data_IF_916486478567
#
_entry.id   IF_916486478567
#
_cell.length_a   1.000
_cell.length_b   1.000
_cell.length_c   1.000
_cell.angle_alpha   90.00
_cell.angle_beta   90.00
_cell.angle_gamma   90.00
#
_symmetry.space_group_name_H-M   'P 1'
#
loop_
_entity.id
_entity.type
_entity.pdbx_description
1 polymer ?
#
# COMPACT_ATOMS: atom_id res chain seq x y z
N UNK A 1 -17.66 -13.79 -18.70
CA UNK A 1 -16.11 -13.14 -18.59
C UNK A 1 -16.21 -12.00 -18.10
N UNK A 2 -15.76 -11.90 -16.91
CA UNK A 2 -15.02 -10.32 -17.05
C UNK A 2 -14.35 -10.22 -17.43
N UNK A 3 -14.12 -8.98 -18.57
CA UNK A 3 -12.86 -8.30 -19.38
C UNK A 3 -12.17 -7.42 -18.60
N UNK A 4 -11.30 -8.82 -18.12
CA UNK A 4 -9.80 -8.34 -17.54
C UNK A 4 -9.10 -7.37 -18.39
N UNK A 5 -9.01 -6.79 -19.64
CA UNK A 5 -8.19 -5.62 -20.03
C UNK A 5 -9.10 -4.19 -19.58
N UNK A 6 -10.48 -4.41 -19.05
CA UNK A 6 -10.91 -2.99 -18.23
C UNK A 6 -10.47 -2.71 -17.18
N UNK A 7 -10.79 -4.08 -16.47
CA UNK A 7 -10.26 -3.57 -14.99
C UNK A 7 -8.91 -3.46 -15.11
N UNK A 8 -7.93 -3.81 -16.17
CA UNK A 8 -6.92 -2.90 -15.54
C UNK A 8 -6.55 -1.72 -16.16
N UNK A 9 -7.38 -1.21 -16.99
CA UNK A 9 -7.45 0.01 -17.70
C UNK A 9 -7.88 0.55 -16.76
N UNK A 10 -9.09 0.46 -16.10
CA UNK A 10 -9.92 0.93 -15.15
C UNK A 10 -8.66 1.63 -13.65
N UNK A 11 -7.82 0.64 -13.60
CA UNK A 11 -7.27 0.55 -12.23
C UNK A 11 -6.12 1.36 -12.56
N UNK A 12 -5.36 1.72 -14.11
CA UNK A 12 -3.99 2.23 -14.85
C UNK A 12 -4.68 3.60 -14.50
N UNK A 13 -6.04 4.00 -15.08
CA UNK A 13 -6.69 5.33 -14.96
C UNK A 13 -6.80 5.96 -13.46
N UNK A 14 -7.14 4.90 -12.30
CA UNK A 14 -6.99 5.34 -11.34
C UNK A 14 -5.76 5.72 -10.62
N UNK A 15 -4.42 5.01 -10.87
CA UNK A 15 -3.53 5.26 -10.42
C UNK A 15 -2.73 6.55 -11.24
N UNK A 16 -3.16 6.40 -12.02
CA UNK A 16 -2.55 7.91 -12.84
C UNK A 16 -3.52 8.99 -12.31
N UNK A 17 -4.53 8.90 -12.34
CA UNK A 17 -5.64 10.35 -11.49
C UNK A 17 -5.08 10.52 -9.88
N UNK A 18 -4.65 9.59 -9.14
CA UNK A 18 -4.48 9.80 -8.12
C UNK A 18 -3.02 10.56 -7.85
N UNK A 19 -2.30 10.08 -8.98
CA UNK A 19 -0.64 11.22 -9.27
C UNK A 19 0.27 10.91 -8.00
N UNK A 20 0.40 9.69 -7.50
CA UNK A 20 1.36 9.61 -6.73
C UNK A 20 3.31 10.26 -6.90
N UNK A 21 3.58 10.38 -6.01
CA UNK A 21 4.69 11.05 -5.55
C UNK A 21 6.13 10.32 -5.51
N UNK A 22 5.46 9.41 -4.56
CA UNK A 22 6.40 8.30 -3.86
C UNK A 22 5.70 6.96 -3.95
N UNK A 23 6.89 5.78 -4.12
CA UNK A 23 6.62 4.17 -3.99
C UNK A 23 7.32 3.55 -3.12
N UNK A 24 6.63 3.14 -1.99
CA UNK A 24 7.27 2.51 -1.00
C UNK A 24 7.03 0.90 -0.92
N UNK A 25 7.66 0.33 -0.64
CA UNK A 25 7.65 -1.25 -1.03
C UNK A 25 7.91 -1.88 0.68
N UNK A 26 7.27 -2.50 1.41
CA UNK A 26 7.14 -2.88 2.86
C UNK A 26 7.42 -4.33 2.88
N UNK A 27 7.95 -5.39 3.28
CA UNK A 27 7.92 -6.84 3.60
C UNK A 27 8.22 -6.85 5.05
N UNK A 28 7.50 -7.55 5.95
CA UNK A 28 7.83 -7.90 6.98
C UNK A 28 8.43 -8.76 7.66
N UNK A 29 9.35 -8.91 8.68
CA UNK A 29 9.93 -9.88 9.34
C UNK A 29 9.44 -10.85 9.55
N UNK A 30 9.93 -12.56 8.89
CA UNK A 30 9.82 -13.44 9.27
C UNK A 30 8.71 -14.02 10.09
N UNK A 31 8.69 -13.41 11.19
CA UNK A 31 8.26 -13.57 12.62
C UNK A 31 6.56 -12.84 12.49
N UNK A 32 6.87 -11.68 11.51
CA UNK A 32 5.54 -10.84 12.08
C UNK A 32 5.17 -11.03 9.70
N UNK A 33 5.45 -11.69 9.23
CA UNK A 33 4.52 -12.17 7.77
C UNK A 33 3.25 -12.42 7.88
N UNK A 34 2.43 -11.34 6.84
CA UNK A 34 1.16 -11.34 7.43
C UNK A 34 0.21 -12.68 6.28
N UNK A 35 -0.08 -13.80 6.61
CA UNK A 35 -0.65 -15.03 5.76
C UNK A 35 -2.28 -14.41 5.20
N UNK A 36 -3.03 -13.09 6.07
CA UNK A 36 -3.92 -12.72 5.51
C UNK A 36 -4.41 -11.26 5.03
N UNK A 37 -5.34 -10.99 4.74
CA UNK A 37 -5.39 -9.52 4.40
C UNK A 37 -5.83 -8.37 5.51
N UNK A 38 -6.70 -9.38 5.92
CA UNK A 38 -6.95 -8.54 7.66
C UNK A 38 -5.49 -8.19 8.50
N UNK A 39 -4.76 -9.58 8.57
CA UNK A 39 -3.46 -8.94 9.31
C UNK A 39 -2.76 -8.20 8.57
N UNK A 40 -2.61 -7.73 6.94
CA UNK A 40 -2.39 -7.10 6.75
C UNK A 40 -2.37 -5.66 6.65
N UNK A 41 -3.96 -5.50 6.87
CA UNK A 41 -4.61 -3.91 7.10
C UNK A 41 -4.20 -3.53 8.49
N UNK A 42 -4.25 -4.38 9.48
CA UNK A 42 -3.69 -4.04 10.95
C UNK A 42 -2.52 -3.51 11.24
N UNK A 43 -1.76 -4.31 10.06
CA UNK A 43 -0.17 -4.15 9.97
C UNK A 43 -0.14 -2.64 9.32
N UNK A 44 -0.55 -2.13 8.13
CA UNK A 44 -0.54 -1.44 7.54
C UNK A 44 -0.77 -0.35 7.98
N UNK A 45 -2.10 -0.29 8.76
CA UNK A 45 -2.87 1.34 9.66
C UNK A 45 -1.76 1.38 10.78
N UNK A 46 -1.12 0.60 11.42
CA UNK A 46 -0.55 0.80 12.89
C UNK A 46 0.60 1.20 12.08
N UNK A 47 1.78 0.56 10.88
CA UNK A 47 3.03 1.04 10.55
C UNK A 47 2.73 2.53 10.12
N UNK A 48 1.70 3.10 9.65
CA UNK A 48 1.18 4.38 8.49
C UNK A 48 0.69 5.52 9.55
N UNK A 49 0.27 4.80 10.26
CA UNK A 49 -0.51 5.71 11.52
C UNK A 49 1.32 6.31 12.40
N UNK A 50 2.48 5.12 12.74
CA UNK A 50 3.29 5.96 13.19
C UNK A 50 4.09 6.69 12.55
N UNK A 51 4.48 6.54 11.06
CA UNK A 51 4.90 7.31 10.13
C UNK A 51 4.41 8.71 10.04
N UNK A 52 3.41 8.49 9.85
CA UNK A 52 2.49 9.71 9.50
C UNK A 52 2.39 11.10 10.90
N UNK A 53 2.47 10.31 11.97
CA UNK A 53 2.52 10.83 13.24
C UNK A 53 4.06 11.65 13.18
N UNK A 54 4.97 10.86 12.89
CA UNK A 54 6.88 11.15 12.87
C UNK A 54 6.87 12.19 11.80
N UNK A 55 5.78 12.34 10.84
CA UNK A 55 5.48 13.14 9.37
C UNK A 55 4.96 14.61 9.73
N UNK A 56 3.76 14.38 10.72
CA UNK A 56 3.11 15.77 10.76
C UNK A 56 2.33 16.12 12.27
N UNK A 57 3.50 15.44 13.01
CA UNK A 57 3.77 16.01 14.49
C UNK A 57 2.20 15.75 15.72
N UNK A 58 2.09 17.22 15.64
CA UNK A 58 1.14 17.49 16.47
C UNK A 58 0.10 17.34 15.36
N UNK A 59 0.10 17.32 14.04
CA UNK A 59 -1.20 17.92 13.30
C UNK A 59 -1.93 16.71 12.55
N UNK A 60 -0.99 15.58 13.20
CA UNK A 60 -1.14 14.24 12.63
C UNK A 60 -2.91 13.53 12.84
N UNK A 61 -3.52 13.80 13.91
CA UNK A 61 -4.97 13.65 14.11
C UNK A 61 -5.84 14.30 12.91
N UNK A 62 -5.71 15.42 12.48
CA UNK A 62 -6.25 16.45 11.53
C UNK A 62 -6.10 15.98 10.02
N UNK A 63 -5.31 15.86 9.83
CA UNK A 63 -4.45 15.44 8.34
C UNK A 63 -4.14 14.04 7.99
N UNK A 64 -4.64 13.19 7.03
CA UNK A 64 -3.55 12.08 6.93
C UNK A 64 -3.44 12.67 5.11
N UNK A 65 -2.24 11.76 4.98
CA UNK A 65 -0.99 12.15 3.86
C UNK A 65 -2.27 10.70 3.09
N UNK A 66 -2.45 10.56 2.06
CA UNK A 66 -3.40 9.94 0.96
C UNK A 66 -2.13 8.48 0.49
N UNK A 67 -2.43 7.61 0.34
CA UNK A 67 -1.99 6.80 0.19
C UNK A 67 -2.76 5.31 -0.52
N UNK A 68 -2.73 4.82 -1.90
CA UNK A 68 -2.99 3.26 -2.08
C UNK A 68 -2.08 2.14 -2.29
N UNK A 69 -2.36 1.04 -1.09
CA UNK A 69 -1.13 0.25 -0.83
C UNK A 69 -1.81 -1.56 -1.19
N UNK A 70 -1.02 -1.75 -2.04
CA UNK A 70 -1.47 -3.72 -3.14
C UNK A 70 -0.43 -3.96 -2.25
N UNK A 71 -0.99 -5.00 -2.11
CA UNK A 71 -0.72 -6.61 -1.39
C UNK A 71 -1.10 -7.75 -2.38
N UNK A 72 0.31 -8.18 -1.95
CA UNK A 72 0.88 -9.21 -3.22
C UNK A 72 1.30 -10.35 -1.97
N UNK A 73 0.88 -11.62 -2.43
CA UNK A 73 1.15 -12.48 -1.87
C UNK A 73 2.38 -13.87 -2.59
N UNK A 74 3.81 -13.58 -1.69
CA UNK A 74 4.96 -14.46 -2.79
C UNK A 74 4.72 -15.89 -2.73
N UNK A 75 5.45 -16.64 -2.99
CA UNK A 75 5.50 -17.73 -3.16
C UNK A 75 5.57 -18.64 -1.73
N UNK A 76 5.77 -18.41 -0.60
CA UNK A 76 5.08 -19.25 0.43
C UNK A 76 3.73 -18.15 0.95
N UNK A 77 3.25 -18.32 -0.02
CA UNK A 77 1.81 -17.78 0.80
C UNK A 77 1.87 -16.56 2.13
N UNK A 78 2.58 -15.56 1.60
CA UNK A 78 2.57 -14.23 2.31
C UNK A 78 2.47 -13.36 1.63
N UNK A 79 1.84 -11.67 2.52
CA UNK A 79 1.76 -10.65 1.87
C UNK A 79 2.84 -9.99 2.11
N UNK A 80 3.64 -8.95 0.72
CA UNK A 80 3.97 -8.48 0.71
C UNK A 80 3.33 -7.02 0.16
N UNK A 81 4.03 -5.84 0.37
CA UNK A 81 3.09 -4.43 -0.15
C UNK A 81 3.77 -3.46 -0.83
N UNK A 82 3.22 -3.32 -1.84
CA UNK A 82 3.45 -1.45 -2.71
C UNK A 82 2.42 -0.47 -2.85
N UNK A 83 3.12 0.71 -2.04
CA UNK A 83 2.48 1.92 -1.69
C UNK A 83 2.62 2.93 -2.33
N UNK A 84 1.63 3.13 -3.40
CA UNK A 84 2.08 4.28 -3.49
C UNK A 84 1.18 5.88 -2.75
N UNK A 85 2.32 6.75 -2.82
CA UNK A 85 1.90 7.43 -2.14
C UNK A 85 1.75 8.98 -2.58
N UNK A 86 0.56 9.84 -2.51
CA UNK A 86 0.28 10.92 -2.95
C UNK A 86 1.04 12.43 -1.90
N UNK A 87 1.60 12.75 -2.13
CA UNK A 87 2.64 14.38 -0.86
C UNK A 87 3.53 14.58 -1.83
N UNK A 88 3.11 15.76 -2.41
CA UNK A 88 4.44 16.76 -2.74
C UNK A 88 4.73 17.88 -1.94
N UNK A 89 4.52 17.53 -0.66
CA UNK A 89 4.72 18.80 0.11
C UNK A 89 6.12 18.52 0.98
N UNK A 90 6.58 17.36 1.18
CA UNK A 90 7.78 16.62 1.82
C UNK A 90 8.76 16.06 0.85
N UNK A 91 10.06 15.93 1.13
CA UNK A 91 11.25 15.60 0.48
C UNK A 91 10.79 14.10 0.69
N UNK A 92 11.88 13.55 -0.12
CA UNK A 92 12.16 11.74 0.35
C UNK A 92 12.80 11.45 1.68
N UNK A 93 13.84 13.05 1.80
CA UNK A 93 14.49 12.64 2.60
C UNK A 93 13.40 12.44 3.89
N UNK A 94 12.59 13.32 4.20
CA UNK A 94 11.34 13.77 5.08
C UNK A 94 10.99 11.83 5.84
N UNK A 95 10.79 11.75 4.56
CA UNK A 95 10.04 10.31 4.21
C UNK A 95 10.94 9.06 4.86
N UNK A 96 12.21 9.01 4.31
CA UNK A 96 12.93 7.79 4.98
C UNK A 96 13.52 8.53 5.94
N UNK A 97 13.84 9.27 6.77
CA UNK A 97 13.92 9.51 8.08
C UNK A 97 12.61 9.33 9.34
N UNK A 98 11.44 9.38 8.67
CA UNK A 98 10.42 8.94 9.42
C UNK A 98 9.73 7.42 9.49
N UNK A 99 10.54 6.83 8.35
CA UNK A 99 10.61 5.47 8.14
C UNK A 99 11.42 4.90 9.13
N UNK A 100 12.77 5.31 9.25
CA UNK A 100 13.89 4.76 9.60
C UNK A 100 13.62 5.54 11.27
N UNK A 101 12.90 5.77 12.23
CA UNK A 101 12.48 6.27 13.16
C UNK A 101 11.44 4.94 13.95
N UNK A 102 10.45 5.15 12.59
CA UNK A 102 9.52 4.23 13.32
C UNK A 102 10.27 2.72 13.17
N UNK A 103 10.91 2.19 11.95
CA UNK A 103 11.29 1.04 12.44
C UNK A 103 12.63 0.57 13.34
N UNK A 104 13.36 1.96 13.79
CA UNK A 104 14.61 1.74 14.91
C UNK A 104 13.44 1.05 16.05
N UNK A 105 12.34 2.26 16.65
CA UNK A 105 11.86 2.06 17.96
C UNK A 105 11.30 0.63 18.04
N UNK A 106 11.24 -0.01 17.34
CA UNK A 106 10.24 -1.31 16.92
C UNK A 106 10.36 -2.76 17.68
N UNK A 107 11.35 -2.29 18.76
CA UNK A 107 11.89 -3.61 19.18
C UNK A 107 11.01 -4.80 19.85
N UNK A 108 10.24 -4.89 19.67
CA UNK A 108 8.68 -5.73 19.97
C UNK A 108 7.37 -5.51 18.82
N UNK A 109 7.66 -4.20 18.10
CA UNK A 109 6.37 -4.52 17.45
C UNK A 109 6.48 -4.82 15.88
N UNK A 110 5.65 -5.36 15.14
CA UNK A 110 5.70 -5.59 13.89
C UNK A 110 6.03 -4.78 12.94
N UNK A 111 7.58 -4.09 12.45
CA UNK A 111 6.77 -3.45 11.91
C UNK A 111 8.05 -3.59 10.38
N UNK A 112 7.86 -2.99 9.22
CA UNK A 112 8.58 -3.43 8.17
C UNK A 112 10.10 -3.72 8.49
N UNK A 113 10.88 -4.45 7.76
CA UNK A 113 12.29 -4.00 7.52
C UNK A 113 12.56 -3.88 6.54
N UNK A 114 13.80 -2.63 6.64
CA UNK A 114 14.44 -2.20 5.35
C UNK A 114 13.23 -1.50 4.48
N UNK A 115 12.36 -0.88 4.61
CA UNK A 115 11.14 -0.46 3.58
C UNK A 115 12.32 0.43 2.67
N UNK A 116 11.39 0.20 1.30
CA UNK A 116 12.32 0.83 0.15
C UNK A 116 11.21 1.83 -0.46
N UNK A 117 11.78 3.35 -0.18
CA UNK A 117 11.48 4.15 -0.41
C UNK A 117 12.01 5.62 -1.87
N UNK A 118 11.38 5.28 -3.17
CA UNK A 118 11.90 6.10 -4.14
C UNK A 118 10.20 6.86 -4.25
N UNK A 119 10.86 8.34 -5.16
CA UNK A 119 10.43 9.08 -5.98
C UNK A 119 9.92 8.61 -6.82
N UNK A 120 8.82 8.78 -7.43
CA UNK A 120 8.32 8.85 -9.02
C UNK A 120 8.47 9.96 -9.79
N UNK A 121 9.76 9.41 -10.77
CA UNK A 121 10.08 10.82 -11.69
C UNK A 121 8.91 11.09 -12.35
N UNK A 122 8.48 12.77 -12.60
CA UNK A 122 7.24 13.10 -13.47
C UNK A 122 7.80 12.95 -15.05
N UNK A 123 7.05 12.32 -15.80
CA UNK A 123 7.05 12.12 -17.16
C UNK A 123 7.45 10.82 -17.31
N UNK A 124 7.62 10.07 -16.43
CA UNK A 124 8.31 8.33 -16.49
C UNK A 124 6.98 8.23 -17.17
N UNK A 125 6.91 6.94 -18.82
CA UNK A 125 5.78 6.47 -18.80
C UNK A 125 5.33 5.30 -17.98
N UNK A 126 4.17 5.58 -17.59
CA UNK A 126 3.51 4.99 -16.81
C UNK A 126 3.51 3.46 -17.64
N UNK A 127 4.22 2.49 -17.66
CA UNK A 127 4.23 1.64 -18.61
C UNK A 127 3.06 0.68 -17.76
N UNK A 128 2.20 -0.36 -18.15
CA UNK A 128 2.01 -1.03 -17.39
C UNK A 128 2.80 -2.27 -17.87
N UNK A 129 3.63 -1.98 -17.55
CA UNK A 129 5.25 -3.34 -17.61
C UNK A 129 3.95 -4.40 -16.94
N UNK A 130 4.50 -5.46 -17.76
CA UNK A 130 3.81 -6.93 -16.85
C UNK A 130 4.75 -7.21 -15.81
N UNK A 131 5.01 -6.54 -14.75
CA UNK A 131 5.39 -7.18 -13.29
C UNK A 131 4.50 -8.03 -12.92
N UNK A 132 3.33 -8.21 -13.72
CA UNK A 132 2.62 -9.91 -13.69
C UNK A 132 2.70 -11.12 -14.00
N UNK A 133 3.97 -10.97 -15.03
CA UNK A 133 4.23 -11.66 -16.13
C UNK A 133 5.05 -13.33 -15.52
N UNK A 134 4.92 -13.17 -13.84
CA UNK A 134 4.85 -14.47 -13.38
C UNK A 134 3.91 -14.97 -14.08
N UNK A 135 4.12 -15.94 -15.33
CA UNK A 135 2.96 -16.58 -16.15
C UNK A 135 2.50 -17.51 -14.95
N UNK A 136 1.05 -17.12 -14.92
CA UNK A 136 -0.06 -17.67 -13.76
C UNK A 136 -0.15 -19.16 -14.70
N UNK A 137 0.44 -20.03 -13.90
CA UNK A 137 0.34 -21.32 -14.48
C UNK A 137 -0.72 -21.60 -14.05
N UNK A 138 -1.56 -22.35 -14.72
CA UNK A 138 -3.54 -22.74 -14.44
C UNK A 138 -2.95 -24.08 -13.94
N UNK A 139 -2.44 -24.26 -12.34
CA UNK A 139 -2.42 -25.34 -12.09
C UNK A 139 -1.83 -25.04 -10.38
N UNK A 140 -3.00 -25.49 -9.45
CA UNK A 140 -2.58 -25.09 -8.24
C UNK A 140 -2.95 -24.02 -7.15
N UNK A 141 -4.08 -23.67 -7.01
CA UNK A 141 -4.20 -22.43 -5.86
C UNK A 141 -4.53 -21.42 -6.34
N UNK A 142 -5.26 -20.83 -6.84
CA UNK A 142 -6.24 -19.32 -7.55
C UNK A 142 -5.12 -18.29 -7.27
N UNK A 143 -4.34 -17.88 -7.85
CA UNK A 143 -3.76 -16.35 -7.25
C UNK A 143 -4.26 -15.94 -8.33
N UNK A 144 -5.56 -15.46 -8.47
CA UNK A 144 -6.56 -13.88 -8.49
C UNK A 144 -5.76 -13.16 -8.09
N UNK A 145 -5.81 -11.76 -8.76
CA UNK A 145 -5.60 -10.51 -8.00
C UNK A 145 -6.84 -10.21 -7.42
N UNK A 146 -6.78 -10.46 -6.03
CA UNK A 146 -7.94 -10.07 -5.03
C UNK A 146 -8.10 -9.07 -5.13
N UNK A 147 -8.88 -8.46 -5.91
CA UNK A 147 -8.93 -6.82 -5.68
C UNK A 147 -9.22 -6.07 -4.32
N UNK A 148 -9.81 -7.47 -3.30
CA UNK A 148 -9.85 -6.85 -1.83
C UNK A 148 -8.07 -7.21 -0.65
N UNK A 149 -7.30 -7.05 -1.99
CA UNK A 149 -5.56 -6.11 -1.39
C UNK A 149 -5.13 -4.95 -1.83
N UNK A 150 -6.21 -4.03 -2.51
CA UNK A 150 -5.93 -2.86 -2.92
C UNK A 150 -6.61 -2.03 -1.21
N UNK A 151 -5.69 -1.59 -0.74
CA UNK A 151 -5.82 -0.86 0.91
C UNK A 151 -5.91 0.66 0.47
N UNK A 152 -6.98 1.50 0.13
CA UNK A 152 -6.76 2.87 0.32
C UNK A 152 -6.57 3.74 1.71
N UNK A 153 -5.86 4.07 2.15
CA UNK A 153 -5.35 5.38 3.27
C UNK A 153 -6.97 5.94 3.37
N UNK A 154 -8.29 5.99 2.77
CA UNK A 154 -9.31 6.81 3.17
C UNK A 154 -10.43 5.76 4.06
N UNK A 155 -10.01 4.24 3.70
CA UNK A 155 -10.55 3.17 4.14
C UNK A 155 -9.90 2.79 5.98
N UNK A 156 -8.77 2.90 5.54
CA UNK A 156 -7.93 2.73 6.77
C UNK A 156 -7.93 3.72 7.99
N UNK A 157 -7.88 5.38 7.26
CA UNK A 157 -7.98 6.43 8.60
C UNK A 157 -9.10 6.97 8.94
N UNK A 158 -9.97 6.69 7.70
CA UNK A 158 -11.60 7.01 8.01
C UNK A 158 -11.74 6.18 9.41
N UNK A 159 -11.81 6.79 10.26
CA UNK A 159 -12.92 6.57 12.21
C UNK A 159 -14.45 6.79 11.21
N UNK A 160 -14.64 5.92 11.32
CA UNK A 160 -16.44 5.37 10.76
C UNK A 160 -17.49 7.45 11.45
N UNK A 161 -17.74 8.00 10.26
CA UNK A 161 -18.80 8.48 10.17
C UNK A 161 -20.12 7.30 10.44
N UNK A 162 -20.60 6.50 11.63
CA UNK A 162 -21.41 5.98 11.53
C UNK A 162 -22.88 6.45 10.46
N UNK A 163 -22.88 5.71 9.52
CA UNK A 163 -23.67 6.09 8.59
C UNK A 163 -23.99 6.21 6.88
N UNK A 164 -22.06 5.62 6.63
CA UNK A 164 -21.89 5.57 5.37
C UNK A 164 -21.18 4.41 4.79
N UNK A 165 -22.27 2.79 4.61
CA UNK A 165 -21.68 1.84 3.92
C UNK A 165 -21.50 2.18 2.56
N UNK A 166 -20.14 2.53 2.13
CA UNK A 166 -19.75 2.59 1.10
C UNK A 166 -19.38 1.32 0.23
N UNK A 167 -20.58 0.61 -0.45
CA UNK A 167 -20.36 -0.96 -0.71
C UNK A 167 -19.94 -0.80 -1.96
N UNK A 168 -18.95 -0.37 -2.26
CA UNK A 168 -17.54 -0.37 -3.20
C UNK A 168 -16.90 -1.43 -3.65
N UNK A 169 -17.01 -2.87 -3.75
CA UNK A 169 -16.20 -3.22 -4.26
C UNK A 169 -15.08 -2.02 -5.61
N UNK A 170 -14.16 -2.22 -5.44
CA UNK A 170 -13.37 -1.82 -6.91
C UNK A 170 -13.29 -2.99 -7.69
N UNK A 171 -14.12 -2.44 -9.14
CA UNK A 171 -14.06 -3.81 -9.95
C UNK A 171 -12.86 -3.46 -10.75
#
# INVERSE_FOLDING_TARGET
>A
MFNQNKIYTDLFKYVQAFAPTYHLTLQWDCNHRARTITVLEKRLLFFMSRVQREILGRNWHRYHIPFIGFGEINDKGEYHMHILIKDSSRSLLCWKRAFNKVTLRAKRTPVPKNPYLQEITPGTEWRVVKYTMKQLKPGSMGNTYANSAIISSEYLFSRKKRGSQWNGRIL
#
